data_IF_625403634730
#
_entry.id   IF_625403634730
#
_cell.length_a   1.000
_cell.length_b   1.000
_cell.length_c   1.000
_cell.angle_alpha   90.00
_cell.angle_beta   90.00
_cell.angle_gamma   90.00
#
_symmetry.space_group_name_H-M   'P 1'
#
loop_
_entity.id
_entity.type
_entity.pdbx_description
1 polymer ?
#
# COMPACT_ATOMS: atom_id res chain seq x y z
N UNK A 1 -14.51 -8.99 -23.26
CA UNK A 1 -13.68 -9.36 -21.78
C UNK A 1 -13.19 -7.35 -21.78
N UNK A 2 -13.51 -6.98 -20.53
CA UNK A 2 -13.19 -5.61 -20.65
C UNK A 2 -11.51 -4.96 -20.65
N UNK A 3 -11.70 -4.68 -21.66
CA UNK A 3 -9.86 -3.89 -22.23
C UNK A 3 -9.77 -2.87 -20.54
N UNK A 4 -11.04 -2.10 -20.00
CA UNK A 4 -11.11 -1.44 -19.01
C UNK A 4 -10.47 -1.79 -17.19
N UNK A 5 -10.97 -3.25 -17.29
CA UNK A 5 -10.53 -3.93 -15.60
C UNK A 5 -9.29 -4.44 -15.88
N UNK A 6 -8.39 -4.67 -16.89
CA UNK A 6 -7.14 -4.99 -16.77
C UNK A 6 -6.69 -3.85 -17.09
N UNK A 7 -6.56 -2.89 -17.67
CA UNK A 7 -6.13 -1.53 -17.08
C UNK A 7 -6.01 -1.34 -15.95
N UNK A 8 -6.98 -1.10 -15.43
CA UNK A 8 -7.47 -0.54 -14.17
C UNK A 8 -6.89 -1.36 -12.74
N UNK A 9 -6.57 -2.44 -13.43
CA UNK A 9 -5.48 -3.81 -12.68
C UNK A 9 -4.16 -3.09 -12.44
N UNK A 10 -3.58 -3.34 -13.83
CA UNK A 10 -2.55 -2.92 -13.34
C UNK A 10 -2.37 -1.49 -13.24
N UNK A 11 -2.84 -0.20 -13.74
CA UNK A 11 -2.52 1.00 -13.22
C UNK A 11 -2.45 1.11 -11.89
N UNK A 12 -3.88 0.24 -10.99
CA UNK A 12 -3.35 0.58 -9.97
C UNK A 12 -2.82 -0.67 -9.04
N UNK A 13 -1.86 -1.54 -9.27
CA UNK A 13 -0.68 -2.60 -9.03
C UNK A 13 0.64 -1.59 -9.23
N UNK A 14 0.70 -0.61 -10.19
CA UNK A 14 1.99 0.39 -10.17
C UNK A 14 1.56 1.45 -8.98
N UNK A 15 0.51 1.89 -8.37
CA UNK A 15 0.30 2.65 -7.24
C UNK A 15 1.01 2.14 -6.14
N UNK A 16 0.11 1.05 -5.86
CA UNK A 16 0.32 0.02 -4.89
C UNK A 16 1.76 -0.25 -4.59
N UNK A 17 2.59 -0.71 -5.80
CA UNK A 17 4.27 -0.92 -5.86
C UNK A 17 5.64 0.28 -4.90
N UNK A 18 4.09 1.67 -6.07
CA UNK A 18 4.81 3.07 -5.03
C UNK A 18 4.45 3.36 -4.19
N UNK A 19 3.34 3.45 -3.36
CA UNK A 19 3.36 3.93 -2.37
C UNK A 19 3.50 2.64 -1.28
N UNK A 20 4.05 1.29 -1.12
CA UNK A 20 4.20 0.51 -0.43
C UNK A 20 6.06 0.75 -0.34
N UNK A 21 6.42 1.60 -1.40
CA UNK A 21 7.93 1.57 -1.30
C UNK A 21 8.67 3.20 -1.00
N UNK A 22 7.48 3.51 -1.09
CA UNK A 22 7.74 5.50 -0.76
C UNK A 22 7.67 5.75 1.03
N UNK A 23 6.95 4.95 1.49
CA UNK A 23 6.94 4.95 3.00
C UNK A 23 8.61 5.21 3.51
N UNK A 24 9.19 4.03 2.96
CA UNK A 24 10.70 3.53 3.93
C UNK A 24 12.03 4.78 3.61
N UNK A 25 11.94 5.66 2.40
CA UNK A 25 12.96 7.06 2.34
C UNK A 25 12.06 8.28 3.49
N UNK A 26 10.89 7.97 3.82
CA UNK A 26 10.03 9.18 4.28
C UNK A 26 10.27 8.68 6.13
N UNK A 27 10.97 7.63 6.16
CA UNK A 27 10.86 7.38 7.84
C UNK A 27 11.84 8.05 8.70
N UNK A 28 13.15 8.32 8.05
CA UNK A 28 14.16 9.52 8.88
C UNK A 28 13.32 10.67 8.80
N UNK A 29 12.86 11.47 7.74
CA UNK A 29 12.33 12.62 7.58
C UNK A 29 11.03 12.95 8.73
N UNK A 30 10.23 11.37 9.04
CA UNK A 30 9.14 11.55 9.08
C UNK A 30 9.84 11.63 11.21
N UNK A 31 10.84 10.98 10.98
CA UNK A 31 11.31 10.47 12.45
C UNK A 31 11.90 12.00 13.62
N UNK A 32 12.33 12.85 12.84
CA UNK A 32 13.15 13.97 12.89
C UNK A 32 12.01 15.06 13.51
N UNK A 33 10.62 14.91 12.36
CA UNK A 33 9.97 15.98 12.42
C UNK A 33 9.08 15.96 13.59
N UNK A 34 8.98 14.43 13.92
CA UNK A 34 7.93 14.07 15.05
C UNK A 34 8.57 14.36 16.10
N UNK A 35 10.15 14.16 16.00
CA UNK A 35 11.08 13.90 17.37
C UNK A 35 11.18 12.56 17.64
N UNK A 36 10.85 11.71 17.26
CA UNK A 36 10.66 9.94 17.47
C UNK A 36 12.04 9.42 18.06
N UNK A 37 12.07 8.35 18.47
CA UNK A 37 12.86 7.88 19.18
C UNK A 37 13.52 6.57 17.79
N UNK A 38 14.24 5.76 18.05
CA UNK A 38 14.28 4.58 17.23
C UNK A 38 13.59 3.59 17.28
N UNK A 39 13.23 3.49 18.34
CA UNK A 39 12.38 2.43 18.78
C UNK A 39 10.88 2.78 18.54
N UNK A 40 10.31 3.98 18.54
CA UNK A 40 9.59 4.19 18.11
C UNK A 40 9.33 4.02 16.50
N UNK A 41 9.96 4.43 15.86
CA UNK A 41 10.25 4.71 14.17
C UNK A 41 9.87 2.65 14.13
N UNK A 42 10.81 1.78 14.67
CA UNK A 42 10.81 0.36 14.97
C UNK A 42 9.38 -0.07 14.93
N UNK A 43 8.51 0.40 16.22
CA UNK A 43 7.58 0.18 16.20
C UNK A 43 5.68 0.41 15.59
N UNK A 44 6.46 1.73 14.45
CA UNK A 44 5.62 1.96 13.67
C UNK A 44 5.44 1.65 12.28
N UNK A 45 6.68 1.22 11.87
CA UNK A 45 7.35 -0.16 11.09
C UNK A 45 6.48 -1.37 11.06
N UNK A 46 6.75 -1.81 12.17
CA UNK A 46 6.28 -2.63 13.05
C UNK A 46 4.92 -3.21 12.91
N UNK A 47 4.17 -1.72 13.25
CA UNK A 47 2.43 -1.61 12.84
C UNK A 47 1.92 -2.06 11.28
N UNK A 48 2.43 -1.16 10.76
CA UNK A 48 2.44 -1.48 9.36
C UNK A 48 2.41 -2.75 8.76
N UNK A 49 3.42 -4.18 9.31
CA UNK A 49 3.67 -4.97 9.60
C UNK A 49 2.36 -5.70 9.94
N UNK A 50 1.94 -5.76 11.24
CA UNK A 50 0.72 -5.86 11.57
C UNK A 50 -0.45 -5.70 11.16
N UNK A 51 -0.64 -4.27 10.82
CA UNK A 51 -1.87 -4.21 9.91
C UNK A 51 -1.55 -5.37 8.50
N UNK A 52 -0.96 -5.37 7.79
CA UNK A 52 -0.22 -5.71 6.57
C UNK A 52 -1.01 -7.79 6.69
N UNK A 53 -0.69 -8.09 7.98
CA UNK A 53 -0.76 -9.77 8.63
C UNK A 53 -2.35 -9.54 8.66
N UNK A 54 -2.87 -8.69 9.42
CA UNK A 54 -4.34 -9.16 9.93
C UNK A 54 -5.29 -9.00 8.26
N UNK A 55 -4.67 -7.99 7.48
CA UNK A 55 -5.72 -8.18 6.17
C UNK A 55 -4.96 -9.23 5.38
N UNK A 56 -4.11 -10.12 5.71
CA UNK A 56 -3.92 -10.95 4.99
C UNK A 56 -4.69 -12.42 5.36
N UNK A 57 -4.82 -12.50 6.40
CA UNK A 57 -5.88 -13.13 7.15
C UNK A 57 -7.11 -13.02 6.99
N UNK A 58 -7.70 -12.05 7.02
CA UNK A 58 -9.24 -11.35 7.41
C UNK A 58 -9.56 -11.45 5.59
N UNK A 59 -8.43 -10.74 4.79
CA UNK A 59 -8.87 -9.77 3.46
C UNK A 59 -9.14 -11.28 2.44
N UNK A 60 -8.36 -12.22 2.81
CA UNK A 60 -8.93 -13.46 1.42
C UNK A 60 -11.05 -13.60 2.09
N UNK A 61 -10.97 -13.95 3.28
CA UNK A 61 -11.92 -14.64 3.42
C UNK A 61 -13.39 -12.74 3.18
N UNK A 62 -12.60 -11.89 3.51
CA UNK A 62 -13.43 -10.51 3.19
C UNK A 62 -13.50 -10.37 1.73
N UNK A 63 -12.64 -10.40 0.53
CA UNK A 63 -12.74 -10.37 -0.38
C UNK A 63 -13.62 -11.26 -1.28
N UNK A 64 -13.75 -12.65 -0.71
CA UNK A 64 -14.60 -14.03 -0.95
C UNK A 64 -15.77 -13.45 -0.69
N UNK A 65 -16.42 -13.01 0.57
CA UNK A 65 -17.82 -13.08 1.13
C UNK A 65 -18.51 -11.58 0.75
N UNK A 66 -17.35 -10.45 0.23
CA UNK A 66 -18.09 -8.70 0.03
C UNK A 66 -17.53 -8.75 -1.32
N UNK A 67 -17.22 -9.55 -1.75
CA UNK A 67 -16.93 -9.57 -3.66
C UNK A 67 -15.28 -8.89 -3.57
N UNK A 68 -14.57 -9.23 -4.74
CA UNK A 68 -13.00 -8.47 -4.74
C UNK A 68 -13.01 -6.94 -5.25
N UNK A 69 -14.32 -6.63 -5.84
CA UNK A 69 -13.85 -5.36 -6.39
C UNK A 69 -14.75 -4.00 -4.94
N UNK A 70 -14.98 -4.86 -4.04
CA UNK A 70 -15.26 -3.81 -3.18
C UNK A 70 -14.40 -3.95 -1.86
N UNK A 71 -13.71 -5.24 -1.82
CA UNK A 71 -12.51 -5.48 -1.29
C UNK A 71 -11.28 -4.41 -1.80
N UNK A 72 -11.13 -4.09 -2.99
CA UNK A 72 -10.76 -3.30 -3.54
C UNK A 72 -10.51 -2.03 -3.37
N UNK A 73 -12.00 -1.08 -3.26
CA UNK A 73 -12.12 -0.36 -2.95
C UNK A 73 -11.73 0.51 -1.30
N UNK A 74 -12.27 -0.53 -0.22
CA UNK A 74 -12.09 -1.15 0.50
C UNK A 74 -10.60 -0.53 1.42
N UNK A 75 -10.10 -1.38 0.50
CA UNK A 75 -8.01 -1.24 0.97
C UNK A 75 -7.89 0.14 0.20
N UNK A 76 -8.34 0.33 -0.97
CA UNK A 76 -7.59 1.75 -1.62
C UNK A 76 -7.92 2.57 -0.25
N UNK A 77 -9.71 2.83 -0.24
CA UNK A 77 -9.95 4.11 0.87
C UNK A 77 -9.30 3.98 2.67
N UNK A 78 -8.74 2.93 2.96
CA UNK A 78 -8.26 2.83 3.77
C UNK A 78 -6.34 3.05 3.52
N UNK A 79 -6.01 3.07 2.52
CA UNK A 79 -4.72 3.31 2.33
C UNK A 79 -4.74 4.74 2.22
N UNK A 80 -6.08 5.63 1.58
CA UNK A 80 -5.76 7.05 1.63
C UNK A 80 -6.07 7.83 3.18
N UNK A 81 -7.32 7.27 3.59
CA UNK A 81 -6.86 7.23 5.20
C UNK A 81 -6.02 7.35 6.30
N UNK A 82 -5.12 6.31 5.67
CA UNK A 82 -3.91 6.02 6.50
C UNK A 82 -2.60 7.34 6.08
N UNK A 83 -2.27 6.96 4.46
CA UNK A 83 -1.85 8.38 4.32
C UNK A 83 -2.04 9.63 4.66
N UNK A 84 -3.79 10.20 4.34
CA UNK A 84 -4.21 11.29 5.42
C UNK A 84 -3.67 11.66 6.82
N UNK A 85 -4.38 10.48 7.66
CA UNK A 85 -3.26 10.15 8.81
C UNK A 85 -2.00 10.38 9.24
N UNK A 86 -1.27 10.19 8.65
CA UNK A 86 0.51 10.20 8.25
C UNK A 86 0.79 11.50 8.06
N UNK A 87 -0.02 12.11 7.46
CA UNK A 87 0.43 13.24 6.87
C UNK A 87 0.03 14.36 8.28
N UNK A 88 -1.29 14.40 9.09
CA UNK A 88 -1.99 14.72 10.19
C UNK A 88 -1.22 14.57 10.87
N UNK A 89 -0.48 13.77 11.49
CA UNK A 89 0.09 13.21 12.37
C UNK A 89 1.20 14.20 12.97
N UNK A 90 1.51 14.36 14.39
CA UNK A 90 2.21 14.97 15.06
C UNK A 90 2.78 14.65 16.67
N UNK A 91 2.42 13.67 16.85
CA UNK A 91 2.89 12.50 17.45
C UNK A 91 3.23 11.02 17.33
N UNK A 92 3.87 10.20 18.35
CA UNK A 92 3.77 8.52 17.99
C UNK A 92 2.32 8.13 17.97
N UNK A 93 1.67 8.78 18.86
CA UNK A 93 0.13 7.50 18.20
C UNK A 93 -0.01 7.78 17.40
N UNK A 94 -0.60 8.50 16.71
CA UNK A 94 -1.51 8.74 15.46
C UNK A 94 -0.63 8.37 14.17
N UNK A 95 0.65 8.40 14.23
CA UNK A 95 1.74 8.05 13.19
C UNK A 95 1.30 6.38 13.54
N UNK A 96 1.47 5.52 14.80
CA UNK A 96 1.24 4.16 15.02
C UNK A 96 0.00 4.23 14.57
N UNK A 97 -1.02 4.34 14.34
CA UNK A 97 -2.20 4.32 13.95
C UNK A 97 -2.72 4.23 12.71
N UNK A 98 -2.22 5.36 12.16
CA UNK A 98 -1.91 5.59 10.48
C UNK A 98 -1.22 4.37 9.75
N UNK A 99 0.09 4.05 10.25
CA UNK A 99 0.40 2.58 9.47
C UNK A 99 -0.21 1.29 9.69
N UNK A 100 -0.91 0.91 10.78
CA UNK A 100 -1.80 0.50 10.80
C UNK A 100 -2.98 0.08 9.73
N UNK A 101 -3.69 1.51 9.39
CA UNK A 101 -4.65 1.80 8.35
C UNK A 101 -3.73 1.62 7.25
N UNK A 102 -2.46 2.05 7.20
CA UNK A 102 -1.65 1.79 5.66
C UNK A 102 -1.85 0.37 5.52
N UNK A 103 -0.98 -0.50 6.39
CA UNK A 103 -0.62 -1.72 6.62
C UNK A 103 -1.96 -2.72 6.02
N UNK A 104 -3.27 -2.21 6.67
CA UNK A 104 -4.41 -3.39 6.76
C UNK A 104 -4.71 -2.86 5.26
N UNK A 105 -4.96 -1.82 4.68
CA UNK A 105 -5.33 -1.21 3.47
C UNK A 105 -4.49 -2.12 2.42
N UNK A 106 -3.83 -1.92 2.28
CA UNK A 106 -2.30 -2.27 1.35
C UNK A 106 -2.71 -4.11 1.42
N UNK A 107 -2.49 -4.13 2.67
CA UNK A 107 -3.21 -6.11 2.47
C UNK A 107 -4.10 -6.53 1.50
N UNK A 108 -5.15 -5.90 2.14
CA UNK A 108 -6.60 -5.61 1.73
C UNK A 108 -6.41 -6.26 0.08
N UNK A 109 -5.75 -4.06 -0.72
CA UNK A 109 -5.74 -4.41 -1.32
C UNK A 109 -5.13 -5.24 -2.63
N UNK A 110 -3.78 -5.89 -1.87
CA UNK A 110 -3.04 -7.06 -2.89
C UNK A 110 -3.50 -8.18 -2.68
N UNK A 111 -4.44 -8.55 -1.82
CA UNK A 111 -5.07 -10.09 -1.54
C UNK A 111 -6.32 -9.97 -2.81
N UNK A 112 -7.16 -8.64 -2.84
CA UNK A 112 -7.91 -8.58 -3.57
C UNK A 112 -7.47 -8.10 -5.11
N UNK A 113 -6.49 -7.67 -5.38
CA UNK A 113 -6.22 -7.72 -6.69
C UNK A 113 -5.39 -8.97 -7.52
N UNK A 114 -4.50 -9.66 -6.55
CA UNK A 114 -4.36 -11.00 -6.78
C UNK A 114 -4.99 -12.15 -6.97
N UNK A 115 -6.26 -12.06 -6.18
CA UNK A 115 -7.86 -12.61 -6.19
C UNK A 115 -8.13 -12.11 -7.53
N UNK A 116 -8.07 -11.24 -8.04
CA UNK A 116 -9.06 -10.72 -9.19
C UNK A 116 -8.38 -11.31 -10.60
N UNK A 117 -6.92 -10.74 -10.64
CA UNK A 117 -6.06 -11.18 -11.28
C UNK A 117 -6.26 -13.05 -11.75
N UNK A 118 -6.53 -13.68 -10.86
CA UNK A 118 -6.25 -15.41 -11.05
C UNK A 118 -7.63 -15.46 -11.54
N UNK A 119 -8.91 -15.03 -11.40
CA UNK A 119 -10.41 -14.98 -11.68
C UNK A 119 -10.16 -14.53 -13.79
N UNK A 120 -9.39 -13.84 -13.58
CA UNK A 120 -9.64 -12.71 -14.80
C UNK A 120 -8.49 -13.57 -15.70
N UNK A 121 -7.84 -14.37 -15.66
CA UNK A 121 -6.86 -14.99 -16.22
C UNK A 121 -7.63 -16.27 -16.40
N UNK A 122 -7.25 -16.68 -17.59
CA UNK A 122 -8.10 -17.85 -18.20
C UNK A 122 -7.46 -19.25 -17.91
N UNK A 123 -6.95 -20.07 -19.05
CA UNK A 123 -5.69 -20.95 -18.68
C UNK A 123 -4.30 -20.78 -18.25
N UNK A 124 -3.80 -20.02 -18.54
CA UNK A 124 -2.65 -18.87 -17.54
C UNK A 124 -2.75 -18.01 -16.72
N UNK A 125 -2.90 -18.23 -15.30
CA UNK A 125 -2.74 -18.01 -14.28
C UNK A 125 -1.46 -17.25 -13.87
N UNK A 126 -0.65 -18.25 -14.04
CA UNK A 126 0.84 -17.64 -13.51
C UNK A 126 1.80 -16.71 -14.32
N UNK A 127 1.25 -16.59 -15.97
CA UNK A 127 1.75 -15.46 -16.66
C UNK A 127 1.33 -14.20 -16.30
N UNK A 128 -0.01 -14.13 -16.03
CA UNK A 128 -1.00 -13.44 -15.99
C UNK A 128 -0.69 -12.23 -14.51
N UNK A 129 -0.42 -13.29 -13.79
CA UNK A 129 0.13 -12.97 -12.25
C UNK A 129 1.46 -12.25 -12.30
N UNK A 130 2.59 -13.19 -13.16
CA UNK A 130 3.81 -12.55 -12.92
C UNK A 130 3.55 -11.39 -14.12
N UNK A 131 3.08 -11.12 -14.77
CA UNK A 131 3.00 -9.41 -15.56
C UNK A 131 2.43 -8.71 -14.47
N UNK A 132 1.24 -8.80 -13.83
CA UNK A 132 0.66 -7.88 -12.56
C UNK A 132 1.79 -7.64 -11.94
N UNK A 133 2.77 -8.67 -11.46
CA UNK A 133 4.04 -8.15 -10.51
C UNK A 133 5.64 -7.32 -11.30
N UNK A 134 5.45 -7.45 -12.80
CA UNK A 134 6.35 -6.55 -13.14
C UNK A 134 5.79 -5.02 -13.50
N UNK A 135 4.63 -4.94 -13.07
CA UNK A 135 3.72 -3.76 -13.12
C UNK A 135 3.98 -3.20 -11.87
N UNK A 136 3.91 -3.94 -10.48
CA UNK A 136 4.30 -3.27 -9.78
C UNK A 136 5.53 -2.92 -9.26
N UNK A 137 6.79 -3.77 -9.74
CA UNK A 137 8.27 -3.60 -10.08
C UNK A 137 8.42 -2.11 -10.69
N UNK A 138 7.60 -1.87 -10.96
CA UNK A 138 8.24 -0.78 -12.16
C UNK A 138 7.50 0.56 -10.90
N UNK A 139 6.45 0.34 -10.38
CA UNK A 139 5.92 1.29 -9.43
C UNK A 139 6.94 1.50 -8.21
N UNK A 140 7.40 0.43 -7.48
CA UNK A 140 8.63 0.22 -6.51
C UNK A 140 9.55 0.87 -6.94
N UNK A 141 10.18 0.86 -7.95
CA UNK A 141 11.38 1.73 -8.74
C UNK A 141 11.11 3.54 -8.72
N UNK A 142 9.75 3.42 -9.27
CA UNK A 142 9.74 4.65 -8.73
C UNK A 142 9.09 5.45 -7.84
N UNK A 143 8.85 4.87 -7.00
CA UNK A 143 8.57 5.16 -5.33
C UNK A 143 9.43 5.86 -4.84
N UNK A 144 10.53 5.48 -4.73
CA UNK A 144 12.18 5.72 -3.71
C UNK A 144 12.50 6.98 -5.08
N UNK A 145 12.07 6.97 -6.27
CA UNK A 145 13.26 7.94 -6.93
C UNK A 145 12.28 9.75 -6.75
N UNK A 146 11.09 9.02 -7.11
CA UNK A 146 10.24 10.28 -6.55
C UNK A 146 10.33 10.81 -5.53
N UNK A 147 10.15 10.16 -4.74
CA UNK A 147 9.97 10.62 -2.96
C UNK A 147 11.83 10.81 -2.64
N UNK A 148 13.11 10.79 -2.87
CA UNK A 148 14.09 11.74 -3.09
C UNK A 148 13.90 12.23 -3.66
N UNK A 149 13.63 12.73 -4.99
CA UNK A 149 13.58 13.96 -5.94
C UNK A 149 12.71 15.02 -5.17
N UNK A 150 11.51 14.29 -4.43
CA UNK A 150 11.27 15.44 -3.44
C UNK A 150 10.95 15.87 -2.72
N UNK A 151 12.04 14.88 -1.80
CA UNK A 151 12.41 15.76 -0.67
C UNK A 151 13.56 16.23 -0.64
N UNK A 152 14.04 16.58 -1.38
CA UNK A 152 15.12 17.90 -1.92
C UNK A 152 14.47 18.56 -2.26
N UNK A 153 13.28 19.15 -2.60
CA UNK A 153 12.12 20.51 -2.58
C UNK A 153 11.11 20.24 -2.08
N UNK A 154 10.99 19.88 -1.21
CA UNK A 154 9.80 19.94 -0.92
C UNK A 154 9.57 19.21 0.86
N UNK A 155 9.02 19.65 1.67
CA UNK A 155 8.67 19.31 3.11
C UNK A 155 8.08 17.87 3.12
N UNK A 156 8.20 16.67 3.51
CA UNK A 156 7.68 15.08 4.07
C UNK A 156 6.39 14.78 3.86
N UNK A 157 5.55 16.40 4.28
CA UNK A 157 4.20 16.83 4.19
C UNK A 157 3.07 16.75 3.03
N UNK A 158 3.98 17.02 2.19
CA UNK A 158 3.82 17.38 0.74
C UNK A 158 3.33 16.56 -0.28
#
# INVERSE_FOLDING_TARGET
MDRKLKFIQYFGFITAGMVGTLIAPLLPEVRTALGLTYSQVGAVLSAQSIGTLIAALAGGYAADRFGKKSALLAGSASLLLGLLLIVLARSFAPAFLSMICIGTGFGVYQVAINALCADTSGTNKGAAMNRLHVFYGLGAICGPVLSALLLGQMSWRT
#
